data_IF_526989185665
#
_entry.id   IF_526989185665
#
_cell.length_a   1.000
_cell.length_b   1.000
_cell.length_c   1.000
_cell.angle_alpha   90.00
_cell.angle_beta   90.00
_cell.angle_gamma   90.00
#
_symmetry.space_group_name_H-M   'P 1'
#
loop_
_entity.id
_entity.type
_entity.pdbx_description
1 polymer ?
#
# COMPACT_ATOMS: atom_id res chain seq x y z
N UNK A 1 5.99 -11.63 -20.94
CA UNK A 1 6.70 -11.79 -20.13
C UNK A 1 7.64 -10.25 -20.56
N UNK A 2 7.12 -8.56 -20.03
CA UNK A 2 7.73 -7.95 -20.57
C UNK A 2 8.10 -7.35 -19.26
N UNK A 3 7.97 -7.89 -17.91
CA UNK A 3 9.11 -7.60 -16.86
C UNK A 3 9.75 -7.98 -15.84
N UNK A 4 9.79 -9.74 -16.85
CA UNK A 4 10.89 -10.68 -16.61
C UNK A 4 12.08 -9.92 -16.87
N UNK A 5 11.99 -9.40 -18.81
CA UNK A 5 13.38 -8.81 -19.06
C UNK A 5 14.23 -8.05 -18.11
N UNK A 6 13.23 -7.21 -16.65
CA UNK A 6 13.88 -6.48 -15.72
C UNK A 6 14.46 -7.10 -14.81
N UNK A 7 14.47 -8.74 -14.79
CA UNK A 7 14.80 -9.39 -13.43
C UNK A 7 16.50 -9.30 -13.16
N UNK A 8 17.88 -9.08 -14.14
CA UNK A 8 18.91 -9.12 -14.27
C UNK A 8 19.11 -7.27 -13.12
N UNK A 9 18.25 -6.25 -13.60
CA UNK A 9 18.52 -5.26 -13.55
C UNK A 9 17.66 -4.82 -11.89
N UNK A 10 16.77 -6.00 -11.41
CA UNK A 10 16.30 -5.90 -10.43
C UNK A 10 17.21 -6.65 -9.65
N UNK A 11 17.77 -7.04 -9.50
CA UNK A 11 18.90 -7.70 -8.91
C UNK A 11 20.17 -7.25 -8.27
N UNK A 12 20.43 -6.67 -9.29
CA UNK A 12 22.12 -5.78 -9.10
C UNK A 12 21.08 -4.51 -8.54
N UNK A 13 19.93 -3.88 -8.51
CA UNK A 13 19.55 -2.63 -7.90
C UNK A 13 19.48 -3.02 -6.68
N UNK A 14 18.49 -4.12 -6.07
CA UNK A 14 18.42 -4.79 -4.59
C UNK A 14 20.04 -4.88 -4.01
N UNK A 15 20.72 -5.46 -4.73
CA UNK A 15 21.85 -5.61 -3.78
C UNK A 15 22.46 -4.31 -4.10
N UNK A 16 22.33 -3.73 -4.59
CA UNK A 16 23.00 -2.18 -4.72
C UNK A 16 22.80 -1.61 -3.43
N UNK A 17 21.38 -1.06 -3.30
CA UNK A 17 20.94 -0.98 -1.99
C UNK A 17 21.39 -1.59 -0.54
N UNK A 18 21.09 -2.79 -0.91
CA UNK A 18 21.99 -3.66 -0.01
C UNK A 18 23.20 -2.89 0.72
N UNK A 19 24.09 -2.89 -0.34
CA UNK A 19 25.29 -2.77 -0.21
C UNK A 19 25.89 -1.24 0.07
N UNK A 20 24.82 0.07 -0.07
CA UNK A 20 24.91 0.99 0.38
C UNK A 20 25.31 1.87 1.75
N UNK A 21 26.58 1.89 1.39
CA UNK A 21 27.49 2.69 2.95
C UNK A 21 26.25 4.05 3.28
N UNK A 22 25.30 4.15 4.13
CA UNK A 22 24.79 5.29 4.60
C UNK A 22 25.30 6.64 5.35
N UNK A 23 26.14 7.12 4.62
CA UNK A 23 26.81 8.25 5.04
C UNK A 23 26.12 9.50 5.52
N UNK A 24 24.73 9.37 5.69
CA UNK A 24 23.50 10.61 5.87
C UNK A 24 22.94 9.40 7.40
N UNK A 25 23.47 8.78 8.26
CA UNK A 25 22.66 8.06 9.55
C UNK A 25 22.17 9.19 10.03
N UNK A 26 21.11 9.36 11.06
CA UNK A 26 20.89 9.88 11.96
C UNK A 26 20.84 9.19 13.10
N UNK A 27 21.56 10.19 14.27
CA UNK A 27 22.04 9.54 15.12
C UNK A 27 21.12 10.13 16.05
N UNK A 28 20.03 9.25 16.56
CA UNK A 28 19.56 10.64 18.24
C UNK A 28 20.46 10.45 19.07
N UNK A 29 20.02 11.63 20.30
CA UNK A 29 20.64 11.83 21.55
C UNK A 29 19.73 11.02 22.44
N UNK A 30 20.63 10.77 23.86
CA UNK A 30 19.63 9.82 24.62
C UNK A 30 18.36 10.92 24.85
N UNK A 31 18.36 12.07 25.11
CA UNK A 31 17.07 12.42 25.70
C UNK A 31 15.91 13.30 24.21
N UNK A 32 16.46 12.45 23.39
CA UNK A 32 15.74 12.87 21.82
C UNK A 32 14.48 11.97 21.96
N UNK A 33 13.23 12.40 20.78
CA UNK A 33 12.21 11.81 20.53
C UNK A 33 12.69 10.22 20.39
N UNK A 34 12.09 9.32 20.30
CA UNK A 34 12.80 7.94 19.52
C UNK A 34 12.17 8.19 18.46
N UNK A 35 13.07 7.81 17.38
CA UNK A 35 12.51 7.64 16.08
C UNK A 35 11.66 6.84 15.20
N UNK A 36 11.83 5.82 16.38
CA UNK A 36 10.48 4.56 15.99
C UNK A 36 8.98 5.08 16.42
N UNK A 37 9.20 6.32 16.56
CA UNK A 37 7.87 7.20 16.99
C UNK A 37 6.89 6.32 18.16
N UNK A 38 7.56 5.72 19.02
CA UNK A 38 6.78 5.49 19.97
C UNK A 38 6.18 6.15 21.00
N UNK A 39 6.79 7.83 21.15
CA UNK A 39 6.74 8.72 21.96
C UNK A 39 7.82 8.64 23.21
N UNK A 40 8.68 7.63 23.43
CA UNK A 40 9.24 7.20 24.26
C UNK A 40 10.64 8.52 23.96
N UNK A 41 11.72 9.21 25.34
CA UNK A 41 12.79 9.13 25.32
C UNK A 41 13.60 8.33 24.04
N UNK A 42 14.34 8.45 23.21
CA UNK A 42 15.52 7.22 22.80
C UNK A 42 15.95 6.29 24.10
N UNK A 43 16.57 7.06 24.60
CA UNK A 43 16.94 6.37 25.96
C UNK A 43 16.06 5.06 26.88
N UNK A 44 14.90 5.52 26.69
CA UNK A 44 13.80 4.50 27.38
C UNK A 44 13.14 3.44 26.43
N UNK A 45 14.11 3.57 24.69
CA UNK A 45 13.45 2.90 24.13
C UNK A 45 14.30 1.79 22.84
N UNK A 46 15.30 2.65 22.51
CA UNK A 46 15.81 2.07 20.99
C UNK A 46 17.09 1.96 21.61
N UNK A 47 17.78 2.91 22.48
CA UNK A 47 19.17 3.18 22.06
C UNK A 47 20.06 1.95 23.17
N UNK A 48 19.88 0.90 22.94
CA UNK A 48 20.21 -0.70 23.13
C UNK A 48 20.38 -1.38 22.15
N UNK A 49 18.98 -0.88 21.13
CA UNK A 49 19.04 -2.27 19.96
C UNK A 49 19.81 -1.87 18.78
N UNK A 50 20.76 -1.42 18.57
CA UNK A 50 21.64 -1.40 17.62
C UNK A 50 20.95 -1.61 16.29
N UNK A 51 19.92 -0.36 16.49
CA UNK A 51 19.28 -0.31 14.97
C UNK A 51 19.85 1.46 14.45
N UNK A 52 19.79 1.30 13.36
CA UNK A 52 20.66 2.44 12.98
C UNK A 52 19.13 3.24 12.40
N UNK A 53 18.45 4.54 11.90
CA UNK A 53 18.25 5.22 12.10
C UNK A 53 18.60 6.58 10.21
N UNK A 54 17.84 6.35 9.33
CA UNK A 54 17.98 7.48 8.45
C UNK A 54 16.54 8.57 8.46
N UNK A 55 16.86 10.08 8.45
CA UNK A 55 15.75 11.01 8.34
C UNK A 55 15.45 10.74 7.17
N UNK A 56 14.13 11.16 6.81
CA UNK A 56 13.01 10.67 5.64
C UNK A 56 12.83 12.40 5.35
N UNK A 57 13.46 13.38 4.29
CA UNK A 57 13.26 14.57 3.69
C UNK A 57 11.81 14.99 3.94
N UNK A 58 11.06 14.49 4.89
CA UNK A 58 9.43 15.13 4.77
C UNK A 58 9.13 15.39 6.23
N UNK A 59 8.35 16.52 6.36
CA UNK A 59 7.71 16.71 7.59
C UNK A 59 6.43 16.80 7.39
N UNK A 60 5.94 16.40 8.72
CA UNK A 60 3.98 16.18 9.03
C UNK A 60 3.96 17.40 9.22
N UNK A 61 2.27 17.68 9.13
CA UNK A 61 1.53 18.93 9.40
C UNK A 61 2.16 19.21 11.20
N UNK A 62 2.28 18.38 12.00
CA UNK A 62 2.33 18.54 13.44
C UNK A 62 4.05 18.61 13.06
N UNK A 63 4.97 18.81 12.72
CA UNK A 63 6.16 18.74 12.75
C UNK A 63 7.01 17.81 12.81
N UNK A 64 6.11 16.89 13.03
CA UNK A 64 7.25 15.39 13.06
C UNK A 64 7.89 14.85 11.23
N UNK A 65 8.73 14.22 11.69
CA UNK A 65 9.44 13.93 10.38
C UNK A 65 9.23 12.39 10.49
N UNK A 66 9.40 11.19 9.36
CA UNK A 66 9.61 9.81 9.12
C UNK A 66 11.20 9.53 9.62
N UNK A 67 11.46 8.12 9.85
CA UNK A 67 12.47 8.08 10.02
C UNK A 67 12.58 6.24 9.58
N UNK A 68 13.42 5.98 8.99
CA UNK A 68 13.49 4.94 8.45
C UNK A 68 14.47 3.79 9.48
N UNK A 69 14.07 2.92 9.81
CA UNK A 69 14.70 1.67 10.40
C UNK A 69 15.40 0.49 9.39
N UNK A 70 16.72 1.26 9.15
CA UNK A 70 17.79 0.45 8.44
C UNK A 70 17.30 -1.11 8.42
N UNK A 71 17.24 -1.54 9.22
CA UNK A 71 17.61 -3.53 9.71
C UNK A 71 16.34 -3.68 8.98
N UNK A 72 14.69 -3.00 8.90
CA UNK A 72 13.69 -3.25 8.28
C UNK A 72 13.57 -3.22 6.96
N UNK A 73 14.40 -2.48 6.78
CA UNK A 73 15.00 -1.64 5.33
C UNK A 73 15.83 -3.09 4.64
N UNK A 74 16.90 -3.40 5.17
CA UNK A 74 17.36 -4.65 5.03
C UNK A 74 17.02 -5.51 4.85
N UNK A 75 16.05 -6.11 5.88
CA UNK A 75 15.32 -7.21 5.81
C UNK A 75 14.28 -7.71 4.74
N UNK A 76 13.48 -6.76 4.56
CA UNK A 76 12.86 -6.28 3.38
C UNK A 76 13.44 -6.53 1.87
N UNK A 77 15.02 -6.14 1.73
CA UNK A 77 15.33 -6.10 0.41
C UNK A 77 16.06 -7.91 0.35
N UNK A 78 16.37 -7.89 1.30
CA UNK A 78 16.69 -9.62 1.39
C UNK A 78 15.30 -10.51 0.89
N UNK A 79 14.08 -10.30 1.42
CA UNK A 79 12.70 -11.12 1.27
C UNK A 79 12.93 -11.09 -0.23
N UNK A 80 12.83 -9.74 -0.95
CA UNK A 80 12.83 -9.44 -2.24
C UNK A 80 13.87 -10.27 -3.32
N UNK A 81 14.86 -9.82 -2.67
CA UNK A 81 16.18 -10.94 -3.70
C UNK A 81 15.91 -12.14 -3.14
N UNK A 82 15.13 -13.02 -2.44
CA UNK A 82 15.17 -14.17 -2.12
C UNK A 82 13.71 -14.76 -3.75
N UNK A 83 13.29 -13.73 -3.22
CA UNK A 83 11.92 -13.87 -4.51
C UNK A 83 12.18 -13.90 -5.76
N UNK A 84 12.87 -12.45 -6.03
CA UNK A 84 13.61 -12.28 -7.29
C UNK A 84 14.29 -13.45 -8.21
N UNK A 85 15.17 -14.36 -7.15
CA UNK A 85 15.86 -15.09 -7.26
C UNK A 85 15.19 -16.32 -7.69
N UNK A 86 14.42 -16.73 -6.84
CA UNK A 86 13.23 -17.57 -7.39
C UNK A 86 12.34 -18.13 -8.62
N UNK A 87 12.11 -16.70 -9.08
CA UNK A 87 11.34 -16.50 -9.96
C UNK A 87 12.37 -16.83 -11.44
N UNK A 88 13.90 -16.06 -11.14
CA UNK A 88 14.58 -16.25 -12.33
C UNK A 88 14.77 -17.58 -12.42
N UNK A 89 14.70 -18.43 -11.62
CA UNK A 89 14.73 -19.77 -12.15
C UNK A 89 13.52 -20.51 -12.59
N UNK A 90 12.42 -20.10 -11.93
CA UNK A 90 11.19 -20.21 -12.39
C UNK A 90 10.08 -19.76 -13.57
N UNK A 91 9.92 -19.73 -14.69
CA UNK A 91 9.51 -18.92 -15.51
C UNK A 91 7.79 -18.95 -15.68
N UNK A 92 7.47 -19.56 -14.56
CA UNK A 92 5.68 -20.40 -14.44
C UNK A 92 5.72 -20.64 -13.55
N UNK A 93 4.67 -19.92 -12.34
CA UNK A 93 4.37 -20.48 -11.18
C UNK A 93 2.89 -20.96 -11.12
N UNK A 94 2.31 -21.62 -10.18
CA UNK A 94 0.69 -21.65 -9.48
C UNK A 94 0.29 -20.48 -8.83
N UNK A 95 -0.98 -19.94 -8.85
CA UNK A 95 -1.20 -18.88 -8.58
C UNK A 95 -0.73 -19.78 -6.74
N UNK A 96 -1.62 -20.27 -6.16
CA UNK A 96 -0.88 -20.89 -4.71
C UNK A 96 0.59 -20.19 -4.28
N UNK A 97 1.49 -20.50 -5.25
CA UNK A 97 2.48 -20.23 -4.95
C UNK A 97 2.97 -18.84 -5.29
N UNK A 98 2.34 -17.88 -5.96
CA UNK A 98 2.19 -16.87 -6.00
C UNK A 98 1.55 -16.36 -5.25
N UNK A 99 0.45 -16.57 -4.43
CA UNK A 99 0.27 -16.27 -2.70
C UNK A 99 0.84 -16.11 -1.94
N UNK A 100 1.56 -17.37 -1.87
CA UNK A 100 2.88 -17.28 -1.46
C UNK A 100 4.04 -16.62 -1.14
N UNK A 101 4.46 -15.97 -2.26
CA UNK A 101 5.71 -15.09 -2.73
C UNK A 101 4.97 -13.76 -1.85
N UNK A 102 3.92 -13.24 -2.42
CA UNK A 102 3.24 -12.08 -1.88
C UNK A 102 2.78 -11.98 -0.05
N UNK A 103 2.57 -13.20 0.20
CA UNK A 103 2.64 -13.30 1.80
C UNK A 103 4.04 -12.88 2.38
N UNK A 104 4.83 -13.65 2.14
CA UNK A 104 6.14 -13.49 2.87
C UNK A 104 6.49 -11.52 2.34
N UNK A 105 6.69 -11.67 0.82
CA UNK A 105 6.70 -9.63 0.44
C UNK A 105 6.25 -8.79 1.42
N UNK A 106 4.17 -9.19 1.33
CA UNK A 106 3.88 -8.37 2.89
C UNK A 106 4.33 -8.45 4.24
N UNK A 107 4.29 -9.39 4.97
CA UNK A 107 5.21 -9.80 5.82
C UNK A 107 6.54 -8.98 6.10
N UNK A 108 7.40 -9.31 5.49
CA UNK A 108 8.49 -8.15 5.58
C UNK A 108 8.05 -6.51 5.46
N UNK A 109 7.34 -5.80 4.28
CA UNK A 109 6.68 -5.00 4.31
C UNK A 109 5.71 -4.59 5.20
N UNK A 110 4.87 -5.10 5.55
CA UNK A 110 4.22 -4.69 6.87
C UNK A 110 4.95 -4.37 8.28
N UNK A 111 6.04 -4.92 8.41
CA UNK A 111 7.01 -4.65 9.42
C UNK A 111 7.62 -3.13 9.13
N UNK A 112 8.04 -2.54 8.08
CA UNK A 112 8.63 -1.35 7.30
C UNK A 112 7.59 -0.29 8.02
N UNK A 113 6.40 -0.40 6.61
CA UNK A 113 5.14 0.40 7.51
C UNK A 113 4.26 0.51 8.88
N UNK A 114 4.36 -0.48 9.82
CA UNK A 114 3.97 -0.65 10.96
C UNK A 114 4.93 0.86 11.38
N UNK A 115 6.14 0.45 11.00
CA UNK A 115 7.45 1.60 11.99
C UNK A 115 6.95 2.99 11.46
N UNK A 116 7.05 3.18 10.31
CA UNK A 116 6.66 4.02 9.56
C UNK A 116 5.34 5.12 9.72
N UNK A 117 4.29 4.00 10.46
CA UNK A 117 3.00 5.05 10.17
C UNK A 117 2.90 5.10 11.79
N UNK A 118 3.93 5.41 13.15
CA UNK A 118 4.11 5.55 13.87
C UNK A 118 4.46 6.87 14.45
N UNK A 119 5.12 7.50 13.20
CA UNK A 119 5.20 8.88 12.91
C UNK A 119 4.15 9.61 12.02
N UNK A 120 3.41 8.88 11.61
CA UNK A 120 1.98 9.60 10.01
C UNK A 120 1.51 10.19 11.19
N UNK A 121 0.57 11.07 10.67
CA UNK A 121 -1.00 11.63 11.11
C UNK A 121 -1.71 10.47 11.56
N UNK A 122 -1.61 9.33 10.29
CA UNK A 122 -2.85 8.80 10.50
C UNK A 122 -3.31 8.34 11.18
N UNK A 123 -4.64 7.81 11.70
CA UNK A 123 -5.13 7.37 12.83
C UNK A 123 -6.45 6.29 12.42
N UNK A 124 -6.86 5.36 12.78
CA UNK A 124 -8.07 4.36 12.76
C UNK A 124 -8.92 5.43 12.12
N UNK A 125 -10.00 5.46 11.28
CA UNK A 125 -11.06 6.18 11.04
C UNK A 125 -10.27 7.50 10.15
N UNK A 126 -9.45 7.11 9.60
CA UNK A 126 -9.49 8.59 8.36
C UNK A 126 -9.53 7.20 7.58
N UNK A 127 -10.05 8.20 6.07
CA UNK A 127 -10.36 7.21 5.46
C UNK A 127 -10.16 8.07 3.92
N UNK A 128 -9.03 9.12 4.19
CA UNK A 128 -8.81 9.80 2.54
C UNK A 128 -7.92 9.13 1.46
N UNK A 129 -7.60 8.13 1.82
CA UNK A 129 -7.18 7.32 0.76
C UNK A 129 -8.33 6.45 0.29
N UNK A 130 -8.73 5.65 1.04
CA UNK A 130 -10.35 4.57 0.97
C UNK A 130 -11.21 5.16 -0.09
N UNK A 131 -10.87 6.97 -0.87
CA UNK A 131 -11.42 7.12 -1.95
C UNK A 131 -10.44 7.21 -2.99
N UNK A 132 -9.41 7.06 -3.27
CA UNK A 132 -8.26 6.98 -3.81
C UNK A 132 -8.23 6.01 -5.22
N UNK A 133 -7.88 6.00 -6.06
CA UNK A 133 -8.17 4.74 -7.88
C UNK A 133 -6.60 3.91 -7.02
N UNK A 134 -7.16 2.84 -6.15
CA UNK A 134 -6.06 2.19 -6.24
C UNK A 134 -5.53 0.95 -7.27
N UNK A 135 -4.51 0.66 -7.73
CA UNK A 135 -4.42 0.03 -8.26
C UNK A 135 -4.16 -1.63 -7.95
N UNK A 136 -4.68 -2.56 -8.18
CA UNK A 136 -4.48 -3.85 -7.95
C UNK A 136 -3.99 -4.96 -8.69
N UNK A 137 -3.44 -5.08 -8.33
CA UNK A 137 -2.10 -6.38 -9.07
C UNK A 137 -3.46 -7.89 -9.08
N UNK A 138 -3.30 -8.94 -9.99
CA UNK A 138 -4.00 -10.26 -10.31
C UNK A 138 -4.02 -10.55 -9.00
N UNK A 139 -3.01 -11.15 -8.64
CA UNK A 139 -2.28 -11.84 -7.34
C UNK A 139 -2.78 -11.17 -6.32
N UNK A 140 -2.80 -9.53 -5.64
CA UNK A 140 -3.64 -9.21 -4.49
C UNK A 140 -5.45 -9.12 -4.35
N UNK A 141 -5.66 -9.09 -5.65
CA UNK A 141 -7.23 -9.71 -6.19
C UNK A 141 -7.55 -10.64 -5.50
N UNK A 142 -6.72 -11.64 -5.70
CA UNK A 142 -6.98 -13.57 -5.62
C UNK A 142 -6.74 -13.40 -3.80
N UNK A 143 -5.89 -12.88 -3.58
CA UNK A 143 -5.70 -12.91 -1.78
C UNK A 143 -7.00 -11.92 -1.45
N UNK A 144 -7.53 -11.22 -1.56
CA UNK A 144 -9.00 -10.47 -1.40
C UNK A 144 -9.99 -11.12 -1.36
N UNK A 145 -9.95 -11.93 -2.71
CA UNK A 145 -11.24 -12.96 -2.86
C UNK A 145 -10.90 -14.39 -1.80
N UNK A 146 -10.29 -14.28 -1.46
CA UNK A 146 -10.29 -15.60 -0.70
C UNK A 146 -10.56 -15.47 0.82
N UNK A 147 -11.04 -14.15 1.18
CA UNK A 147 -11.58 -13.39 2.81
C UNK A 147 -12.93 -13.44 2.34
N UNK A 148 -13.37 -12.57 1.01
CA UNK A 148 -14.33 -12.34 1.15
C UNK A 148 -15.71 -12.67 2.02
N UNK A 149 -16.15 -12.47 2.48
CA UNK A 149 -17.57 -12.84 3.22
C UNK A 149 -18.91 -12.60 3.06
N UNK A 150 -20.02 -13.05 3.57
CA UNK A 150 -21.19 -12.08 2.89
C UNK A 150 -21.42 -11.00 3.32
N UNK A 151 -20.75 -10.55 4.34
CA UNK A 151 -20.70 -9.29 4.92
C UNK A 151 -20.55 -8.11 4.27
N UNK A 152 -18.87 -8.46 3.59
CA UNK A 152 -18.03 -8.17 2.86
C UNK A 152 -18.42 -7.84 1.76
N UNK A 153 -19.84 -9.06 0.56
CA UNK A 153 -20.31 -8.59 -0.42
C UNK A 153 -21.17 -7.43 -0.11
N UNK A 154 -22.17 -7.78 0.84
CA UNK A 154 -23.10 -6.88 1.31
C UNK A 154 -22.74 -5.25 1.32
N UNK A 155 -21.50 -5.39 1.79
CA UNK A 155 -20.56 -3.76 1.78
C UNK A 155 -19.97 -3.24 0.49
N UNK A 156 -19.86 -4.41 -0.30
CA UNK A 156 -18.80 -4.01 -1.64
C UNK A 156 -20.88 -3.50 -2.45
N UNK A 157 -21.84 -4.23 -2.47
CA UNK A 157 -22.83 -3.59 -3.13
C UNK A 157 -23.59 -2.31 -2.38
N UNK A 158 -23.46 -2.23 -1.18
CA UNK A 158 -24.11 -1.01 -0.61
C UNK A 158 -23.10 0.19 -0.74
N UNK A 159 -21.60 0.32 -0.93
CA UNK A 159 -20.58 1.06 -1.40
C UNK A 159 -20.77 1.36 -2.84
N UNK A 160 -20.88 0.31 -3.83
CA UNK A 160 -21.71 0.49 -5.14
C UNK A 160 -22.74 1.15 -5.59
N UNK A 161 -23.68 1.55 -4.83
CA UNK A 161 -25.00 1.97 -4.76
C UNK A 161 -24.48 3.49 -4.27
N UNK A 162 -23.64 3.64 -3.22
CA UNK A 162 -23.25 5.06 -2.94
C UNK A 162 -22.29 5.69 -3.86
N UNK A 163 -21.32 5.24 -4.73
CA UNK A 163 -20.81 5.63 -5.85
C UNK A 163 -21.67 6.12 -6.84
N UNK A 164 -22.79 5.36 -7.29
CA UNK A 164 -23.85 6.14 -8.37
C UNK A 164 -24.82 6.88 -7.48
N UNK A 165 -24.73 7.06 -6.46
CA UNK A 165 -25.53 8.29 -5.64
C UNK A 165 -24.92 9.99 -6.06
N UNK A 166 -23.30 8.81 -5.55
CA UNK A 166 -22.49 10.83 -5.57
C UNK A 166 -21.99 10.71 -6.69
N UNK A 167 -22.30 10.13 -7.92
CA UNK A 167 -21.94 10.58 -9.29
C UNK A 167 -22.70 11.59 -9.75
N UNK A 168 -24.12 11.07 -9.61
CA UNK A 168 -25.54 12.40 -9.92
C UNK A 168 -25.00 13.61 -9.52
N UNK A 169 -24.20 14.11 -8.37
CA UNK A 169 -23.85 15.60 -7.74
C UNK A 169 -23.60 16.39 -8.64
N UNK A 170 -24.17 17.73 -8.44
CA UNK A 170 -23.34 18.44 -10.15
C UNK A 170 -21.97 19.23 -9.88
N UNK A 171 -21.26 18.96 -10.25
CA UNK A 171 -20.15 19.72 -10.48
C UNK A 171 -20.01 20.99 -9.68
N UNK A 172 -20.98 21.82 -10.07
CA UNK A 172 -21.26 23.07 -9.50
C UNK A 172 -21.35 23.37 -7.19
N UNK A 173 -21.76 21.91 -7.26
CA UNK A 173 -21.97 22.05 -5.52
C UNK A 173 -20.90 21.54 -5.11
N UNK A 174 -19.85 20.84 -5.51
CA UNK A 174 -18.87 20.30 -5.10
C UNK A 174 -17.46 21.80 -5.57
N UNK A 175 -16.54 21.79 -4.25
CA UNK A 175 -16.01 22.55 -3.74
C UNK A 175 -14.45 21.91 -4.71
N UNK A 176 -14.21 23.07 -5.78
CA UNK A 176 -13.16 22.98 -6.63
C UNK A 176 -11.64 23.00 -6.19
N UNK A 177 -11.36 23.12 -5.13
CA UNK A 177 -10.09 22.90 -3.87
C UNK A 177 -9.83 21.56 -3.52
N UNK A 178 -11.19 20.66 -3.34
CA UNK A 178 -10.91 19.56 -3.02
C UNK A 178 -10.15 18.73 -4.00
N UNK A 179 -9.40 17.80 -3.02
CA UNK A 179 -8.59 16.78 -3.42
C UNK A 179 -9.25 15.68 -3.94
N UNK A 180 -11.00 15.61 -3.70
CA UNK A 180 -12.11 14.77 -3.71
C UNK A 180 -13.15 15.27 -5.02
N UNK A 181 -12.52 15.95 -5.50
CA UNK A 181 -13.56 16.76 -6.81
C UNK A 181 -13.77 14.96 -7.62
N UNK A 182 -12.17 14.54 -8.11
CA UNK A 182 -12.77 12.88 -9.29
C UNK A 182 -13.46 11.82 -8.19
N UNK A 183 -13.17 12.12 -7.33
CA UNK A 183 -13.33 10.49 -6.13
C UNK A 183 -14.34 10.52 -5.41
N UNK A 184 -15.44 10.87 -5.94
CA UNK A 184 -17.04 10.26 -5.10
C UNK A 184 -17.04 9.17 -5.09
N UNK A 185 -16.08 8.01 -5.21
CA UNK A 185 -16.69 6.50 -5.04
C UNK A 185 -15.79 5.90 -3.97
N UNK A 186 -16.08 5.74 -3.07
CA UNK A 186 -16.03 5.08 -2.08
C UNK A 186 -15.10 3.76 -2.23
N UNK A 187 -14.27 3.53 -1.45
CA UNK A 187 -13.40 2.00 -2.12
C UNK A 187 -14.44 0.93 -1.55
N UNK A 188 -14.75 -0.35 -2.78
CA UNK A 188 -15.11 -1.59 -2.59
C UNK A 188 -15.07 -1.91 -0.90
N UNK A 189 -14.06 -2.08 -0.36
CA UNK A 189 -13.47 -2.30 0.88
C UNK A 189 -13.75 -1.71 1.73
N UNK A 190 -14.18 -0.67 2.11
CA UNK A 190 -14.72 0.93 2.71
C UNK A 190 -15.74 0.59 3.55
N UNK A 191 -15.84 0.21 5.06
CA UNK A 191 -17.30 0.65 5.75
C UNK A 191 -17.37 1.77 6.28
N UNK A 192 -18.15 2.59 5.04
CA UNK A 192 -18.39 3.81 5.59
C UNK A 192 -18.85 4.60 6.93
N UNK A 193 -19.85 3.49 7.59
CA UNK A 193 -20.39 4.01 8.88
C UNK A 193 -19.06 3.47 9.96
N UNK A 194 -18.34 2.80 9.73
CA UNK A 194 -17.45 2.89 10.74
C UNK A 194 -16.46 3.33 10.03
N UNK A 195 -16.19 3.67 9.49
CA UNK A 195 -14.82 4.37 8.83
C UNK A 195 -13.14 3.27 9.17
N UNK A 196 -13.77 2.04 8.87
CA UNK A 196 -12.89 0.79 8.47
C UNK A 196 -12.57 0.41 7.26
N UNK A 197 -11.63 -0.27 6.93
CA UNK A 197 -11.41 -1.10 6.15
C UNK A 197 -11.97 -2.44 6.50
N UNK A 198 -12.84 -3.01 5.43
CA UNK A 198 -13.28 -4.28 5.86
C UNK A 198 -12.20 -5.56 5.62
N UNK A 199 -11.31 -5.23 4.90
CA UNK A 199 -9.77 -6.06 4.75
C UNK A 199 -8.27 -5.53 5.41
N UNK A 200 -8.44 -4.98 5.94
CA UNK A 200 -7.47 -4.26 6.94
C UNK A 200 -5.78 -4.85 6.82
N UNK A 201 -5.92 -6.12 7.04
CA UNK A 201 -4.67 -6.49 6.42
C UNK A 201 -3.84 -7.60 5.15
N UNK A 202 -5.48 -7.57 4.57
CA UNK A 202 -5.46 -7.58 3.16
C UNK A 202 -5.62 -6.44 2.30
N UNK A 203 -4.86 -5.54 2.55
CA UNK A 203 -5.12 -4.23 1.80
C UNK A 203 -3.95 -4.66 0.47
N UNK A 204 -4.18 -4.26 -0.80
CA UNK A 204 -3.53 -3.86 -1.61
C UNK A 204 -1.94 -3.07 -1.17
N UNK A 205 -0.81 -3.54 -1.59
CA UNK A 205 0.50 -2.48 -1.94
C UNK A 205 0.22 -1.33 -1.78
N UNK A 206 -0.10 -0.79 -3.18
CA UNK A 206 -0.31 0.60 -2.82
C UNK A 206 -1.52 1.22 -1.72
N UNK A 207 -2.46 0.45 -1.33
CA UNK A 207 -3.27 0.98 0.05
C UNK A 207 -1.90 1.46 1.65
N UNK A 208 -1.25 0.47 1.54
CA UNK A 208 -0.19 0.24 2.38
C UNK A 208 0.61 1.72 2.55
N UNK A 209 1.20 2.72 1.17
CA UNK A 209 2.06 3.29 0.91
C UNK A 209 1.57 4.35 1.02
N UNK A 210 0.17 4.53 1.19
CA UNK A 210 -0.39 5.84 1.70
C UNK A 210 -0.90 6.29 2.94
N UNK A 211 0.22 7.65 2.99
CA UNK A 211 0.09 8.65 4.03
C UNK A 211 0.01 9.83 3.61
N UNK A 212 -0.83 10.28 4.89
CA UNK A 212 -0.84 11.78 5.10
C UNK A 212 -0.10 12.49 5.78
N UNK A 213 -0.11 14.06 5.17
CA UNK A 213 1.03 14.59 5.40
C UNK A 213 0.11 15.66 6.40
N UNK A 214 -0.85 16.00 6.22
CA UNK A 214 -1.79 16.88 7.41
C UNK A 214 -2.66 16.45 8.20
N UNK A 215 -3.77 17.49 8.75
CA UNK A 215 -3.66 17.34 9.88
C UNK A 215 -5.17 16.03 9.81
N UNK A 216 -5.51 15.23 10.73
CA UNK A 216 -6.27 13.67 10.86
C UNK A 216 -7.47 14.46 10.37
N UNK A 217 -8.28 15.62 10.94
CA UNK A 217 -9.53 15.61 10.57
C UNK A 217 -9.71 16.29 9.59
N UNK A 218 -9.38 16.44 8.63
CA UNK A 218 -9.35 17.14 7.08
C UNK A 218 -9.24 15.49 6.09
N UNK A 219 -8.86 14.36 6.80
CA UNK A 219 -9.04 12.92 6.22
C UNK A 219 -10.46 12.50 6.21
N UNK A 220 -11.47 13.38 6.93
CA UNK A 220 -12.40 12.83 6.98
C UNK A 220 -13.54 14.37 6.41
N UNK A 221 -13.55 15.21 6.20
CA UNK A 221 -13.87 16.12 5.54
C UNK A 221 -13.99 15.87 4.04
N UNK A 222 -15.22 16.01 3.46
CA UNK A 222 -15.89 15.12 2.41
C UNK A 222 -15.17 16.51 0.97
N UNK A 223 -15.00 17.54 1.37
CA UNK A 223 -14.51 18.71 0.69
C UNK A 223 -12.57 18.61 0.79
N UNK A 224 -12.22 18.23 2.47
CA UNK A 224 -10.75 18.36 2.24
C UNK A 224 -9.58 18.08 1.55
N UNK A 225 -8.73 18.92 1.52
CA UNK A 225 -7.39 19.01 0.81
C UNK A 225 -6.39 17.96 1.33
N UNK A 226 -6.17 16.77 1.32
CA UNK A 226 -4.99 15.75 1.44
C UNK A 226 -3.36 16.30 0.62
N UNK A 227 -2.99 15.86 1.45
CA UNK A 227 -1.48 16.06 1.27
C UNK A 227 -0.86 14.58 1.11
N UNK A 228 -0.96 13.97 0.23
CA UNK A 228 -0.49 12.43 0.27
C UNK A 228 1.24 12.63 0.22
N UNK A 229 1.45 11.93 1.39
CA UNK A 229 3.27 11.85 1.63
C UNK A 229 3.46 10.30 0.65
N UNK A 230 4.72 10.79 0.07
CA UNK A 230 5.24 10.28 -1.39
C UNK A 230 6.78 9.76 -0.41
N UNK A 231 7.16 8.79 -0.97
CA UNK A 231 8.21 8.05 -0.27
C UNK A 231 8.93 7.13 -1.55
N UNK A 232 9.88 7.46 -2.25
CA UNK A 232 10.39 6.71 -3.79
C UNK A 232 11.16 5.53 -3.30
N UNK A 233 11.73 5.29 -2.68
CA UNK A 233 13.08 4.81 -2.10
C UNK A 233 12.85 3.01 -2.31
N UNK A 234 12.65 2.38 -2.06
CA UNK A 234 11.89 1.16 -2.47
C UNK A 234 10.70 0.93 -2.75
N UNK A 235 10.10 1.78 -2.59
CA UNK A 235 8.12 1.19 -2.92
C UNK A 235 8.61 0.55 -4.74
N UNK A 236 9.27 1.26 -5.54
CA UNK A 236 8.88 1.44 -6.72
C UNK A 236 9.82 -0.51 -7.35
N UNK A 237 10.62 -0.89 -6.00
CA UNK A 237 11.45 -2.23 -6.23
C UNK A 237 10.69 -3.32 -5.96
N UNK A 238 9.89 -2.54 -4.98
CA UNK A 238 8.15 -3.74 -4.58
C UNK A 238 7.21 -3.75 -5.63
N UNK A 239 6.63 -2.89 -6.01
CA UNK A 239 6.10 -2.84 -7.55
C UNK A 239 6.34 -3.46 -8.31
N UNK A 240 7.62 -3.73 -8.84
CA UNK A 240 8.46 -4.04 -9.74
C UNK A 240 8.46 -5.42 -9.41
N UNK A 241 8.60 -6.22 -8.28
CA UNK A 241 8.47 -7.35 -7.25
C UNK A 241 7.08 -8.06 -7.58
N UNK A 242 5.62 -7.14 -7.20
CA UNK A 242 5.03 -7.79 -7.35
C UNK A 242 4.43 -7.66 -8.59
N UNK A 243 4.90 -7.08 -9.85
CA UNK A 243 4.51 -7.68 -11.51
C UNK A 243 5.59 -8.35 -11.76
N UNK A 244 6.43 -9.22 -11.32
CA UNK A 244 6.94 -10.29 -11.53
C UNK A 244 6.21 -11.58 -11.44
N UNK A 245 5.82 -11.07 -10.33
CA UNK A 245 4.78 -12.21 -9.19
C UNK A 245 3.58 -12.56 -10.04
N UNK A 246 3.44 -11.44 -10.40
CA UNK A 246 1.42 -11.61 -11.33
C UNK A 246 1.70 -11.81 -12.63
N UNK A 247 2.90 -11.83 -13.12
CA UNK A 247 3.20 -12.36 -14.85
C UNK A 247 3.88 -13.38 -14.72
N UNK A 248 4.29 -14.03 -13.63
CA UNK A 248 4.47 -15.53 -13.20
C UNK A 248 3.43 -16.45 -13.37
N UNK A 249 2.99 -15.93 -12.48
CA UNK A 249 1.20 -16.63 -12.67
C UNK A 249 0.99 -16.89 -13.67
N UNK A 250 0.32 -15.31 -13.83
CA UNK A 250 -1.04 -15.32 -14.95
C UNK A 250 -0.32 -14.70 -16.72
N UNK A 251 0.99 -14.60 -16.97
CA UNK A 251 1.51 -14.37 -17.94
C UNK A 251 1.36 -13.23 -18.94
N UNK A 252 0.69 -12.00 -18.19
CA UNK A 252 1.04 -10.68 -18.06
C UNK A 252 0.65 -9.98 -16.69
N UNK A 253 0.98 -8.66 -16.57
CA UNK A 253 0.95 -8.11 -15.65
C UNK A 253 -0.50 -6.67 -16.20
N UNK A 254 -1.31 -6.51 -16.06
CA UNK A 254 -2.41 -5.65 -16.17
C UNK A 254 -3.42 -5.54 -15.28
N UNK A 255 -2.99 -4.39 -14.20
CA UNK A 255 -3.36 -3.60 -12.93
C UNK A 255 -4.97 -2.97 -13.38
N UNK A 256 -6.01 -3.85 -12.55
CA UNK A 256 -7.61 -2.57 -12.36
C UNK A 256 -7.30 -2.11 -11.53
N UNK A 257 -7.81 -1.44 -11.43
CA UNK A 257 -8.57 -0.51 -9.71
C UNK A 257 -9.51 -1.43 -9.49
N UNK A 258 -9.39 -1.22 -7.54
CA UNK A 258 -10.42 -1.94 -7.00
C UNK A 258 -11.48 -1.50 -6.75
N UNK A 259 -12.25 -0.60 -7.85
CA UNK A 259 -13.49 0.19 -8.24
C UNK A 259 -13.62 -1.12 -9.82
N UNK A 260 -13.11 -1.04 -10.53
CA UNK A 260 -13.05 -2.37 -11.36
C UNK A 260 -13.48 -3.45 -11.64
N UNK A 261 -12.22 -3.92 -10.09
CA UNK A 261 -12.78 -5.06 -9.88
C UNK A 261 -13.85 -5.75 -9.03
N UNK A 262 -14.53 -4.27 -8.45
CA UNK A 262 -15.19 -4.97 -7.16
C UNK A 262 -16.82 -4.43 -7.72
N UNK A 263 -16.80 -3.14 -8.28
CA UNK A 263 -18.23 -2.58 -8.60
C UNK A 263 -18.55 -3.73 -9.92
N UNK A 264 -17.40 -4.04 -10.50
CA UNK A 264 -18.03 -4.49 -12.03
C UNK A 264 -19.07 -5.88 -11.82
N UNK A 265 -20.49 -5.86 -11.73
CA UNK A 265 -21.02 -6.91 -11.89
C UNK A 265 -20.98 -8.07 -13.02
N UNK A 266 -20.20 -9.43 -12.56
CA UNK A 266 -20.25 -10.43 -13.45
C UNK A 266 -21.34 -10.92 -14.58
N UNK A 267 -21.97 -9.83 -14.60
CA UNK A 267 -22.61 -9.89 -15.61
C UNK A 267 -22.09 -9.82 -17.37
N UNK A 268 -20.69 -9.58 -17.28
CA UNK A 268 -20.16 -9.93 -18.87
C UNK A 268 -19.42 -11.39 -19.11
N UNK A 269 -18.92 -11.78 -17.82
CA UNK A 269 -18.61 -13.31 -17.91
C UNK A 269 -19.82 -14.09 -17.99
N UNK A 270 -20.74 -13.85 -17.09
CA UNK A 270 -22.03 -14.72 -17.20
C UNK A 270 -22.76 -14.31 -18.44
N UNK A 271 -22.91 -13.60 -19.42
CA UNK A 271 -23.15 -13.60 -20.76
C UNK A 271 -22.65 -14.44 -21.77
N UNK A 272 -21.34 -14.52 -21.60
CA UNK A 272 -20.64 -15.42 -22.59
C UNK A 272 -20.32 -16.92 -22.50
N UNK A 273 -20.67 -17.24 -20.92
CA UNK A 273 -21.14 -18.77 -20.27
C UNK A 273 -22.24 -19.00 -20.87
N UNK A 274 -23.04 -17.80 -21.99
CA UNK A 274 -24.41 -18.57 -22.39
C UNK A 274 -24.56 -18.33 -23.73
N UNK A 275 -23.24 -18.14 -24.39
CA UNK A 275 -23.40 -17.76 -25.78
C UNK A 275 -22.51 -18.76 -26.24
N UNK A 276 -21.31 -19.55 -25.88
CA UNK A 276 -20.36 -20.55 -25.89
C UNK A 276 -21.10 -21.96 -24.98
#
# INVERSE_FOLDING_TARGET
MEYRKNIDWLIQNINSDLNINYKDLYEPMRNDECPCGSGLKYKKCHINSQVNWRKVDSIFYNGKTLYEDMKLKEELLKTMLDIVMYLKENIKISEEKGIELIDDLFKSLDQVFKQLQKNAPCRKGCIACCFQPIKLATIEESRIRNIISEEIKKNIKKNHKETIKRSKIPISQINKDSSRIKYAKPCPMLDLENRKCTVYEERPFACRTYFVANAPDICNMYDGKVTIYKNQGYQELVEIVISLIDETVYGCFEPKTLHETFYRNKTFFNKLKLIF
#
